data_IF_531386782945
#
_entry.id   IF_531386782945
#
_cell.length_a   1.000
_cell.length_b   1.000
_cell.length_c   1.000
_cell.angle_alpha   90.00
_cell.angle_beta   90.00
_cell.angle_gamma   90.00
#
_symmetry.space_group_name_H-M   'P 1'
#
loop_
_entity.id
_entity.type
_entity.pdbx_description
1 polymer ?
#
# COMPACT_ATOMS: atom_id res chain seq x y z
N UNK A 1 -19.54 -10.38 -2.38
CA UNK A 1 -18.56 -11.58 -1.61
C UNK A 1 -18.65 -11.55 -0.70
N UNK A 2 -18.75 -12.86 0.28
CA UNK A 2 -18.39 -12.89 1.58
C UNK A 2 -17.10 -13.17 1.86
N UNK A 3 -16.57 -12.68 2.47
CA UNK A 3 -14.55 -12.66 3.02
C UNK A 3 -14.65 -12.00 4.44
N UNK A 4 -13.70 -13.09 5.36
CA UNK A 4 -13.61 -13.32 6.39
C UNK A 4 -11.91 -12.49 5.77
N UNK A 5 -11.42 -11.51 6.97
CA UNK A 5 -9.72 -11.56 7.17
C UNK A 5 -9.90 -11.89 8.57
N UNK A 6 -8.94 -12.54 8.54
CA UNK A 6 -8.27 -12.76 9.86
C UNK A 6 -6.53 -13.34 10.05
N UNK A 7 -6.35 -13.07 10.88
CA UNK A 7 -4.43 -13.50 11.38
C UNK A 7 -4.91 -14.63 11.14
N UNK A 8 -3.33 -15.21 9.88
CA UNK A 8 -3.16 -16.63 10.01
C UNK A 8 -2.36 -17.60 10.74
N UNK A 9 -2.89 -19.10 10.65
CA UNK A 9 -2.59 -19.99 12.12
C UNK A 9 -1.75 -20.60 11.64
N UNK A 10 -0.80 -20.97 11.96
CA UNK A 10 -0.16 -22.06 12.11
C UNK A 10 0.49 -22.71 10.50
N UNK A 11 1.82 -22.99 10.39
CA UNK A 11 2.33 -23.36 8.74
C UNK A 11 1.98 -23.65 7.53
N UNK A 12 0.56 -24.41 7.85
CA UNK A 12 -0.17 -24.50 6.68
C UNK A 12 -0.68 -23.25 5.79
N UNK A 13 -1.03 -22.15 6.66
CA UNK A 13 -1.85 -21.19 6.41
C UNK A 13 -0.44 -20.31 5.85
N UNK A 14 0.64 -19.92 6.61
CA UNK A 14 1.36 -19.49 5.77
C UNK A 14 2.20 -20.11 5.24
N UNK A 15 2.20 -21.24 4.34
CA UNK A 15 3.05 -21.49 3.34
C UNK A 15 1.49 -21.16 2.23
N UNK A 16 0.72 -20.87 2.92
CA UNK A 16 -0.31 -20.96 1.41
C UNK A 16 -0.37 -19.48 1.06
N UNK A 17 -0.17 -18.72 2.25
CA UNK A 17 0.05 -17.51 2.09
C UNK A 17 1.90 -16.41 0.70
N UNK A 18 2.71 -17.40 1.04
CA UNK A 18 3.78 -17.57 0.50
C UNK A 18 3.55 -18.25 -0.94
N UNK A 19 2.99 -18.98 -1.17
CA UNK A 19 2.46 -19.51 -2.82
C UNK A 19 2.00 -18.52 -3.73
N UNK A 20 0.78 -17.92 -3.02
CA UNK A 20 -0.45 -16.59 -3.00
C UNK A 20 0.23 -15.46 -3.08
N UNK A 21 1.41 -14.69 -2.78
CA UNK A 21 2.31 -13.69 -2.87
C UNK A 21 3.42 -13.98 -4.66
N UNK A 22 3.71 -15.61 -4.20
CA UNK A 22 4.84 -15.74 -5.42
C UNK A 22 3.79 -15.61 -6.50
N UNK A 23 3.00 -16.00 -6.51
CA UNK A 23 1.78 -16.50 -7.96
C UNK A 23 1.52 -14.38 -8.43
N UNK A 24 1.14 -14.04 -7.25
CA UNK A 24 0.55 -12.80 -7.48
C UNK A 24 1.82 -11.52 -8.09
N UNK A 25 3.18 -11.96 -7.84
CA UNK A 25 4.21 -10.62 -8.31
C UNK A 25 5.12 -11.82 -9.70
N UNK A 26 4.34 -13.32 -10.18
CA UNK A 26 5.58 -13.64 -11.28
C UNK A 26 6.46 -14.46 -10.39
N UNK A 27 6.53 -14.85 -9.89
CA UNK A 27 8.00 -15.05 -8.88
C UNK A 27 8.29 -16.71 -9.04
N UNK A 28 8.74 -17.15 -10.04
CA UNK A 28 8.96 -18.60 -10.19
C UNK A 28 10.17 -19.10 -9.64
N UNK A 29 11.32 -18.55 -8.83
CA UNK A 29 12.24 -18.63 -7.84
C UNK A 29 11.62 -18.82 -6.26
N UNK A 30 12.00 -19.82 -5.57
CA UNK A 30 11.66 -20.01 -4.24
C UNK A 30 12.05 -18.68 -3.68
N UNK A 31 13.34 -18.41 -3.66
CA UNK A 31 13.81 -17.13 -3.19
C UNK A 31 12.93 -15.58 -3.13
N UNK A 32 12.60 -15.63 -4.06
CA UNK A 32 11.50 -14.53 -3.88
C UNK A 32 10.52 -14.50 -3.16
N UNK A 33 9.92 -16.01 -2.47
CA UNK A 33 8.70 -16.35 -1.59
C UNK A 33 8.99 -15.21 0.08
N UNK A 34 7.85 -14.83 0.51
CA UNK A 34 7.83 -14.41 1.67
C UNK A 34 8.19 -16.31 2.67
N UNK A 35 9.28 -15.92 3.30
CA UNK A 35 9.60 -17.40 4.34
C UNK A 35 8.34 -17.35 5.16
N UNK A 36 7.76 -18.70 5.51
CA UNK A 36 6.67 -19.13 6.35
C UNK A 36 7.14 -18.96 7.73
N UNK A 37 8.43 -19.39 8.05
CA UNK A 37 9.31 -18.73 9.33
C UNK A 37 9.16 -17.32 9.44
N UNK A 38 9.63 -16.30 8.76
CA UNK A 38 9.36 -14.99 8.63
C UNK A 38 8.33 -14.34 9.16
N UNK A 39 7.00 -14.95 8.49
CA UNK A 39 5.89 -14.97 8.60
C UNK A 39 5.50 -14.86 10.49
N UNK A 40 5.22 -16.39 10.64
CA UNK A 40 5.45 -16.61 11.90
C UNK A 40 6.37 -15.47 12.86
N UNK A 41 7.37 -15.18 12.97
CA UNK A 41 8.10 -14.33 13.79
C UNK A 41 7.52 -13.06 13.54
N UNK A 42 6.81 -12.56 12.68
CA UNK A 42 6.52 -11.45 12.55
C UNK A 42 4.78 -11.08 13.63
N UNK A 43 4.20 -12.14 13.31
CA UNK A 43 3.01 -12.51 13.92
C UNK A 43 3.28 -12.00 15.64
N UNK A 44 4.10 -12.87 15.97
CA UNK A 44 4.76 -12.72 17.36
C UNK A 44 5.12 -11.66 17.89
N UNK A 45 5.55 -10.59 16.70
CA UNK A 45 6.34 -9.51 17.18
C UNK A 45 5.49 -8.66 16.62
N UNK A 46 4.35 -8.08 17.10
CA UNK A 46 3.63 -7.16 16.59
C UNK A 46 3.45 -6.48 15.33
N UNK A 47 3.92 -7.85 14.32
CA UNK A 47 3.45 -7.45 12.80
C UNK A 47 2.01 -7.99 12.42
N UNK A 48 1.64 -7.66 11.46
CA UNK A 48 0.40 -8.15 10.60
C UNK A 48 0.83 -8.92 9.96
N UNK A 49 -0.01 -10.25 9.93
CA UNK A 49 -0.12 -11.27 9.05
C UNK A 49 -1.46 -11.70 8.94
N UNK A 50 -2.25 -11.24 7.95
CA UNK A 50 -3.51 -11.48 7.70
C UNK A 50 -3.66 -12.10 6.40
N UNK A 51 -4.90 -13.43 6.47
CA UNK A 51 -5.52 -13.75 5.13
C UNK A 51 -6.97 -13.33 5.01
N UNK A 52 -7.34 -13.65 3.57
CA UNK A 52 -9.00 -13.05 3.19
C UNK A 52 -9.16 -14.41 2.84
N UNK A 53 -10.45 -14.94 3.22
CA UNK A 53 -10.69 -16.49 2.73
C UNK A 53 -11.98 -16.29 2.31
N UNK A 54 -11.94 -16.78 1.33
CA UNK A 54 -13.76 -17.32 0.90
C UNK A 54 -14.32 -18.26 1.67
N UNK A 55 -15.78 -18.44 1.18
CA UNK A 55 -16.95 -19.13 1.78
C UNK A 55 -16.21 -20.65 1.98
N UNK A 56 -14.98 -21.08 0.98
CA UNK A 56 -14.95 -22.51 0.74
C UNK A 56 -13.21 -22.49 1.73
N UNK A 57 -13.00 -21.61 2.40
CA UNK A 57 -11.62 -21.78 3.11
C UNK A 57 -10.77 -21.12 2.13
N UNK A 58 -10.24 -21.01 0.70
CA UNK A 58 -9.35 -20.74 0.08
C UNK A 58 -8.92 -19.64 0.21
N UNK A 59 -7.73 -19.20 0.59
CA UNK A 59 -6.82 -17.88 0.75
C UNK A 59 -7.19 -16.75 -0.93
N UNK A 60 -7.66 -15.89 -0.90
CA UNK A 60 -7.58 -15.21 -2.08
C UNK A 60 -6.93 -13.55 -1.76
N UNK A 61 -6.80 -13.59 -0.78
CA UNK A 61 -5.78 -12.31 -1.05
C UNK A 61 -5.10 -12.56 0.97
N UNK A 62 -3.46 -11.97 0.83
CA UNK A 62 -3.02 -11.60 1.84
C UNK A 62 -2.41 -10.30 1.89
N UNK A 63 -2.05 -10.18 3.36
CA UNK A 63 -0.67 -8.96 3.54
C UNK A 63 -0.61 -9.26 4.89
N UNK A 64 0.81 -8.64 4.90
CA UNK A 64 1.86 -8.67 5.90
C UNK A 64 2.63 -6.98 6.06
N UNK A 65 3.05 -7.00 7.42
CA UNK A 65 3.86 -5.62 7.65
C UNK A 65 4.57 -5.79 9.03
N UNK A 66 5.02 -4.91 9.77
CA UNK A 66 5.98 -4.72 10.98
C UNK A 66 5.89 -3.26 11.20
N UNK A 67 6.02 -3.62 12.97
CA UNK A 67 5.58 -2.28 13.42
C UNK A 67 7.68 -1.60 13.49
N UNK A 68 7.39 0.05 13.08
CA UNK A 68 9.04 0.31 12.61
C UNK A 68 9.01 1.78 14.03
N UNK A 69 10.14 2.08 14.21
CA UNK A 69 10.23 3.47 14.41
C UNK A 69 10.99 4.43 14.10
N UNK A 70 10.84 5.83 13.32
CA UNK A 70 11.75 6.60 12.89
C UNK A 70 11.10 7.64 13.36
N UNK A 71 12.21 8.89 14.02
CA UNK A 71 12.13 9.95 14.35
C UNK A 71 11.78 9.73 15.48
N UNK A 72 11.41 8.71 16.54
CA UNK A 72 10.45 9.10 17.79
C UNK A 72 8.78 8.58 17.37
N UNK A 73 8.92 8.29 16.11
CA UNK A 73 7.43 8.07 15.50
C UNK A 73 7.02 6.45 15.39
N UNK A 74 6.50 5.87 16.37
CA UNK A 74 5.79 4.61 16.25
C UNK A 74 5.25 4.08 14.93
N UNK A 75 5.00 3.52 13.57
CA UNK A 75 4.51 3.73 12.56
C UNK A 75 4.40 1.63 12.07
N UNK A 76 3.55 1.39 11.43
CA UNK A 76 3.49 0.05 10.85
C UNK A 76 3.77 0.28 9.54
N UNK A 77 4.39 -0.41 9.07
CA UNK A 77 5.08 -0.65 7.75
C UNK A 77 4.37 -1.87 6.80
N UNK A 78 3.25 -1.55 6.03
CA UNK A 78 2.83 -2.57 5.19
C UNK A 78 3.38 -3.04 4.05
N UNK A 79 4.18 -4.30 4.30
CA UNK A 79 5.42 -4.71 3.18
C UNK A 79 4.57 -5.41 2.06
N UNK A 80 3.81 -6.21 2.26
CA UNK A 80 2.77 -6.12 1.10
C UNK A 80 1.56 -6.20 1.49
N UNK A 81 0.72 -6.11 0.07
CA UNK A 81 -1.03 -6.82 0.25
C UNK A 81 -1.22 -6.83 -1.07
N UNK A 82 -1.48 -8.59 -1.21
CA UNK A 82 -1.77 -8.79 -2.61
C UNK A 82 -3.60 -9.46 -2.35
N UNK A 83 -3.84 -10.04 -3.49
CA UNK A 83 -5.20 -10.13 -4.19
C UNK A 83 -5.36 -10.88 -5.10
N UNK A 84 -5.14 -12.48 -5.14
CA UNK A 84 -6.25 -12.80 -6.19
C UNK A 84 -6.72 -12.64 -7.83
N UNK A 85 -6.31 -12.45 -8.96
CA UNK A 85 -7.00 -11.87 -9.88
C UNK A 85 -8.65 -11.84 -10.00
N UNK A 86 -8.83 -13.14 -9.90
CA UNK A 86 -10.53 -13.55 -9.90
C UNK A 86 -11.22 -12.70 -9.06
N UNK A 87 -10.27 -12.25 -7.62
CA UNK A 87 -10.95 -11.74 -6.59
C UNK A 87 -10.83 -10.22 -6.57
N UNK A 88 -9.81 -9.64 -7.30
CA UNK A 88 -9.51 -7.94 -7.67
C UNK A 88 -10.81 -7.55 -7.79
N UNK A 89 -11.32 -6.32 -7.43
CA UNK A 89 -12.31 -5.34 -7.32
C UNK A 89 -12.90 -5.38 -6.67
N UNK A 90 -13.32 -6.80 -5.95
CA UNK A 90 -14.16 -7.27 -4.97
C UNK A 90 -14.75 -6.29 -3.79
N UNK A 91 -13.21 -5.77 -3.39
CA UNK A 91 -13.29 -5.02 -1.81
C UNK A 91 -12.23 -6.20 -0.79
N UNK A 92 -11.64 -6.74 -1.56
CA UNK A 92 -10.77 -7.69 -0.82
C UNK A 92 -9.79 -6.49 -0.25
N UNK A 93 -8.80 -6.37 -1.18
CA UNK A 93 -7.72 -5.54 -1.15
C UNK A 93 -7.95 -4.37 0.31
N UNK A 94 -9.46 -3.65 0.25
CA UNK A 94 -9.73 -2.76 1.14
C UNK A 94 -10.25 -3.51 2.28
N UNK A 95 -10.53 -4.47 2.31
CA UNK A 95 -10.41 -5.14 3.72
C UNK A 95 -9.45 -5.52 4.10
N UNK A 96 -8.53 -5.97 3.81
CA UNK A 96 -7.23 -6.13 4.34
C UNK A 96 -6.47 -4.91 4.92
N UNK A 97 -6.44 -3.73 3.83
CA UNK A 97 -5.73 -2.91 4.54
C UNK A 97 -6.32 -2.24 5.95
N UNK A 98 -8.07 -2.71 6.18
CA UNK A 98 -8.17 -1.93 7.14
C UNK A 98 -8.60 -2.65 8.47
N UNK A 99 -8.01 -4.54 7.87
CA UNK A 99 -7.48 -4.96 9.38
C UNK A 99 -5.92 -4.46 9.61
N UNK A 100 -5.35 -4.55 8.66
CA UNK A 100 -4.31 -4.32 8.77
C UNK A 100 -3.69 -2.85 9.57
N UNK A 101 -4.51 -1.82 9.19
CA UNK A 101 -4.84 -0.67 10.10
C UNK A 101 -5.59 -0.86 11.41
N UNK A 102 -6.14 -1.64 11.63
CA UNK A 102 -6.45 -2.28 13.12
C UNK A 102 -5.68 -2.93 13.77
N UNK A 103 -5.02 -3.46 13.10
CA UNK A 103 -3.60 -4.45 14.04
C UNK A 103 -2.37 -3.60 14.54
N UNK A 104 -2.18 -2.26 13.34
CA UNK A 104 -1.28 -1.66 13.53
C UNK A 104 -1.66 -0.14 14.93
N UNK A 105 -3.13 0.12 14.88
CA UNK A 105 -3.57 1.04 15.91
C UNK A 105 -3.09 0.03 17.49
N UNK A 106 -3.38 -1.45 17.28
CA UNK A 106 -3.51 -2.05 18.88
C UNK A 106 -1.96 -2.00 18.75
N UNK A 107 -0.95 -1.58 18.47
CA UNK A 107 0.39 -1.58 18.84
C UNK A 107 0.96 -0.03 19.07
N UNK A 108 -0.07 1.02 19.36
CA UNK A 108 -0.07 2.30 19.18
C UNK A 108 0.78 3.32 18.13
N UNK A 109 0.78 2.38 16.79
CA UNK A 109 1.00 3.44 15.64
C UNK A 109 0.44 4.16 15.13
N UNK A 110 0.91 5.12 15.02
CA UNK A 110 0.15 6.56 14.78
C UNK A 110 -0.07 6.56 13.40
N UNK A 111 0.79 5.95 12.30
CA UNK A 111 0.46 6.22 10.85
C UNK A 111 0.92 4.62 10.45
N UNK A 112 0.29 4.13 9.39
CA UNK A 112 0.74 3.18 8.32
C UNK A 112 1.36 3.45 7.44
N UNK A 113 2.35 3.27 6.75
CA UNK A 113 3.12 3.00 5.48
C UNK A 113 3.54 2.15 4.49
N UNK A 114 3.53 2.75 3.35
CA UNK A 114 3.70 1.22 1.98
C UNK A 114 4.26 2.50 0.71
N UNK A 115 4.99 1.43 0.00
CA UNK A 115 5.17 2.28 -1.06
C UNK A 115 4.44 1.17 -2.19
N UNK A 116 3.88 2.17 -3.49
CA UNK A 116 3.48 1.64 -4.18
C UNK A 116 3.82 2.32 -5.39
N UNK A 117 3.36 1.96 -7.12
CA UNK A 117 4.23 2.30 -8.40
C UNK A 117 3.00 3.47 -8.67
N UNK A 118 3.71 4.71 -9.20
CA UNK A 118 3.01 5.72 -9.10
C UNK A 118 2.35 5.84 -10.48
N UNK A 119 2.62 4.64 -11.64
CA UNK A 119 2.01 4.91 -13.20
C UNK A 119 1.17 3.95 -13.24
N UNK A 120 1.03 2.92 -11.56
CA UNK A 120 -0.33 2.41 -11.75
C UNK A 120 -1.51 2.98 -11.21
N UNK A 121 -2.28 3.83 -12.07
CA UNK A 121 -3.20 4.67 -11.67
C UNK A 121 -4.53 3.98 -10.82
N UNK A 122 -4.71 2.98 -10.85
CA UNK A 122 -6.49 2.28 -10.40
C UNK A 122 -5.26 2.16 -8.87
N UNK A 123 -4.41 1.75 -8.61
CA UNK A 123 -3.62 1.70 -7.10
C UNK A 123 -3.45 3.30 -6.78
N UNK A 124 -3.16 4.18 -7.48
CA UNK A 124 -2.77 5.59 -6.62
C UNK A 124 -4.48 6.30 -6.82
N UNK A 125 -5.54 5.83 -6.89
CA UNK A 125 -6.84 6.34 -6.85
C UNK A 125 -7.18 5.25 -5.40
N UNK A 126 -7.20 4.09 -5.38
CA UNK A 126 -7.03 2.97 -4.39
C UNK A 126 -6.38 3.88 -2.67
N UNK A 127 -5.35 4.22 -3.10
CA UNK A 127 -4.62 4.53 -2.11
C UNK A 127 -4.64 6.03 -1.78
N UNK A 128 -4.99 7.20 -2.76
CA UNK A 128 -4.91 8.31 -2.32
C UNK A 128 -6.40 8.84 -1.98
N UNK A 129 -7.14 8.35 -2.93
CA UNK A 129 -8.63 8.63 -3.18
C UNK A 129 -9.66 7.90 -2.14
N UNK A 130 -9.35 6.49 -1.95
CA UNK A 130 -10.29 5.61 -1.51
C UNK A 130 -9.15 5.31 0.12
N UNK A 131 -8.50 5.41 0.30
CA UNK A 131 -7.86 5.10 1.72
C UNK A 131 -7.66 6.34 2.47
N UNK A 132 -7.36 7.29 1.61
CA UNK A 132 -7.20 9.02 2.29
C UNK A 132 -5.53 8.87 2.70
N UNK A 133 -4.59 7.76 1.99
CA UNK A 133 -3.09 8.01 2.43
C UNK A 133 -3.20 9.19 1.81
N UNK A 134 -1.70 9.81 2.42
CA UNK A 134 -1.11 10.64 1.00
C UNK A 134 -0.22 10.25 1.04
N UNK A 135 0.86 10.38 -0.30
CA UNK A 135 2.27 10.39 -0.50
C UNK A 135 2.74 11.33 -0.52
N UNK A 136 3.78 11.07 0.81
CA UNK A 136 4.77 11.55 1.38
C UNK A 136 6.65 11.76 0.99
N UNK A 137 6.90 10.84 0.10
CA UNK A 137 8.19 10.60 -0.80
C UNK A 137 8.20 10.24 -1.76
N UNK A 138 9.20 10.41 -3.09
CA UNK A 138 9.31 9.95 -4.26
C UNK A 138 10.45 9.33 -4.68
N UNK A 139 10.37 8.04 -4.84
CA UNK A 139 11.40 6.98 -4.36
C UNK A 139 11.83 6.70 -6.23
N UNK A 140 12.79 6.90 -6.34
CA UNK A 140 13.42 6.99 -7.98
C UNK A 140 14.00 5.57 -7.61
N UNK A 141 14.07 4.77 -8.62
CA UNK A 141 14.13 3.18 -9.27
C UNK A 141 14.61 2.63 -7.42
N UNK A 142 13.59 2.54 -7.01
CA UNK A 142 13.46 2.13 -5.36
C UNK A 142 14.01 0.46 -5.32
N UNK A 143 13.25 -0.85 -5.91
CA UNK A 143 14.00 -1.85 -6.13
C UNK A 143 15.48 -2.52 -7.19
N UNK A 144 15.72 -0.95 -7.96
CA UNK A 144 16.37 -1.13 -9.08
C UNK A 144 15.20 -1.41 -10.52
N UNK A 145 15.98 -1.42 -11.86
CA UNK A 145 15.37 -2.15 -13.15
C UNK A 145 14.15 -0.82 -13.55
N UNK A 146 14.20 0.21 -12.84
CA UNK A 146 13.20 1.21 -13.41
C UNK A 146 12.07 1.63 -12.52
N UNK A 147 12.15 0.49 -11.18
CA UNK A 147 10.96 0.79 -10.37
C UNK A 147 10.85 1.59 -9.56
N UNK A 148 10.23 2.82 -9.84
CA UNK A 148 10.22 3.81 -9.29
C UNK A 148 8.80 3.25 -8.47
N UNK A 149 8.72 4.35 -6.96
CA UNK A 149 7.87 4.33 -5.89
C UNK A 149 7.68 5.70 -5.43
N UNK A 150 6.40 5.89 -4.91
CA UNK A 150 5.92 6.84 -4.46
C UNK A 150 5.38 5.99 -2.48
N UNK A 151 6.48 6.61 -1.41
CA UNK A 151 5.94 6.40 -0.43
C UNK A 151 4.68 6.78 -0.01
N UNK A 152 3.58 5.99 0.60
CA UNK A 152 2.50 6.69 1.32
C UNK A 152 2.53 6.65 2.61
N UNK A 153 1.77 7.59 3.52
CA UNK A 153 1.58 7.43 4.48
C UNK A 153 0.03 7.72 5.06
N UNK A 154 -0.46 6.99 6.27
CA UNK A 154 -1.85 6.64 6.15
C UNK A 154 -1.89 7.15 8.12
N UNK A 155 -2.60 7.89 8.21
CA UNK A 155 -2.88 8.56 9.58
C UNK A 155 -3.99 7.83 9.80
N UNK A 156 -3.73 6.94 11.05
CA UNK A 156 -4.30 6.15 11.71
C UNK A 156 -5.72 6.19 12.94
N UNK A 157 -5.59 7.61 12.96
CA UNK A 157 -6.12 8.12 13.87
C UNK A 157 -7.07 9.21 13.62
N UNK A 158 -7.05 9.81 12.59
CA UNK A 158 -7.70 11.32 12.18
C UNK A 158 -7.95 10.79 10.54
N UNK A 159 -9.18 11.34 10.49
CA UNK A 159 -9.27 11.67 8.90
C UNK A 159 -8.10 12.71 8.62
N UNK A 160 -7.76 12.29 6.71
CA UNK A 160 -6.78 13.56 6.71
C UNK A 160 -7.11 14.74 6.28
N UNK A 161 -7.40 15.73 6.98
CA UNK A 161 -7.25 16.89 6.69
C UNK A 161 -6.99 17.87 5.24
N UNK A 162 -7.09 18.39 4.70
CA UNK A 162 -7.13 18.99 3.19
C UNK A 162 -6.11 20.48 3.43
N UNK A 163 -5.01 20.19 2.88
CA UNK A 163 -3.95 21.07 2.92
C UNK A 163 -4.39 21.99 2.33
N UNK A 164 -3.10 22.87 1.92
CA UNK A 164 -2.79 24.68 1.48
C UNK A 164 -2.71 23.76 -0.60
N UNK A 165 -3.42 24.22 -1.66
CA UNK A 165 -3.26 23.38 -2.33
C UNK A 165 -2.08 24.08 -3.13
N UNK A 166 -1.09 22.97 -3.87
CA UNK A 166 0.11 22.47 -4.11
C UNK A 166 0.72 22.75 -5.40
N UNK A 167 -0.69 23.04 -6.40
CA UNK A 167 -1.14 22.83 -8.02
C UNK A 167 -1.20 21.29 -7.99
N UNK A 168 -1.10 20.67 -9.69
CA UNK A 168 -1.35 19.39 -9.92
C UNK A 168 -0.52 18.92 -11.26
N UNK A 169 0.14 18.19 -11.09
CA UNK A 169 0.30 17.27 -12.88
C UNK A 169 -0.69 17.03 -14.02
N UNK A 170 -0.79 17.44 -14.51
CA UNK A 170 -1.86 16.75 -16.12
C UNK A 170 -1.43 16.69 -17.31
N UNK A 171 -1.61 15.32 -16.97
CA UNK A 171 -1.00 14.39 -18.29
C UNK A 171 -1.92 13.05 -18.65
N UNK A 172 -2.12 12.66 -20.19
CA UNK A 172 -1.95 11.33 -20.21
C UNK A 172 -1.56 10.41 -19.31
N UNK A 173 -2.66 9.25 -18.72
CA UNK A 173 -2.34 8.31 -17.96
C UNK A 173 -1.18 6.99 -18.16
N UNK A 174 -0.70 7.09 -19.94
CA UNK A 174 0.34 6.54 -20.59
C UNK A 174 1.69 7.39 -20.42
N UNK A 175 1.68 8.84 -20.08
CA UNK A 175 2.53 9.85 -20.03
C UNK A 175 3.17 9.85 -18.74
N UNK A 176 4.47 8.43 -18.73
CA UNK A 176 5.03 8.46 -17.40
C UNK A 176 6.06 9.22 -17.44
N UNK A 177 6.56 10.09 -18.25
CA UNK A 177 8.09 10.62 -18.27
C UNK A 177 6.99 12.40 -17.54
N UNK A 178 6.39 12.62 -18.02
CA UNK A 178 5.31 13.97 -17.53
C UNK A 178 4.81 13.56 -15.97
N UNK A 179 4.51 12.48 -15.74
CA UNK A 179 4.66 12.60 -13.98
C UNK A 179 5.79 12.16 -13.79
N UNK A 180 6.53 11.91 -13.49
CA UNK A 180 7.79 11.58 -13.08
C UNK A 180 8.38 12.86 -12.62
N UNK A 181 8.10 13.79 -14.08
CA UNK A 181 9.16 14.93 -13.43
C UNK A 181 8.06 15.49 -13.28
N UNK A 182 6.91 15.77 -12.56
CA UNK A 182 6.00 16.15 -11.62
C UNK A 182 6.43 15.91 -10.40
N UNK A 183 6.34 14.44 -9.86
CA UNK A 183 6.38 13.77 -9.05
C UNK A 183 8.29 14.56 -8.46
N UNK A 184 9.45 13.99 -9.54
CA UNK A 184 10.35 14.76 -8.75
C UNK A 184 10.02 16.00 -7.99
N UNK A 185 9.69 17.68 -8.93
CA UNK A 185 9.51 18.96 -8.55
C UNK A 185 8.65 18.72 -7.33
N UNK A 186 7.54 18.80 -7.73
CA UNK A 186 6.23 18.57 -5.96
C UNK A 186 6.99 17.92 -4.85
N UNK A 187 7.35 16.96 -4.58
CA UNK A 187 8.41 16.45 -4.07
C UNK A 187 9.79 17.21 -3.06
N UNK A 188 10.50 17.74 -3.98
CA UNK A 188 11.68 18.36 -4.17
C UNK A 188 11.11 19.62 -3.21
N UNK A 189 9.73 20.34 -4.09
CA UNK A 189 9.17 21.58 -3.20
C UNK A 189 8.57 21.28 -1.71
N UNK A 190 8.52 20.48 -1.26
CA UNK A 190 7.60 19.48 0.31
C UNK A 190 6.71 19.43 -0.51
N UNK A 191 5.56 19.64 -0.76
CA UNK A 191 4.62 18.89 -1.45
C UNK A 191 4.09 17.79 -0.96
N UNK A 192 2.85 17.11 -1.24
CA UNK A 192 2.48 15.78 -0.77
C UNK A 192 1.45 15.32 -1.61
N UNK A 193 1.40 14.10 -2.36
CA UNK A 193 0.53 14.01 -3.20
C UNK A 193 -0.57 13.66 -2.88
N UNK A 194 -1.95 14.18 -2.89
CA UNK A 194 -3.13 13.94 -2.28
C UNK A 194 -4.33 13.64 -3.22
N UNK A 195 -4.21 13.33 -4.11
CA UNK A 195 -5.27 12.46 -4.87
C UNK A 195 -5.12 12.31 -6.47
N UNK A 196 -5.91 11.86 -6.81
CA UNK A 196 -6.09 11.41 -8.50
C UNK A 196 -6.98 11.30 -9.25
N UNK A 197 -7.48 12.78 -9.93
CA UNK A 197 -8.76 12.96 -10.86
C UNK A 197 -8.94 12.15 -12.20
N UNK A 198 -9.67 11.84 -12.95
CA UNK A 198 -9.57 11.56 -14.46
C UNK A 198 -10.30 12.51 -15.06
N UNK A 199 -9.67 13.22 -15.76
CA UNK A 199 -9.92 14.52 -16.67
C UNK A 199 -10.21 14.29 -18.22
N UNK A 200 -11.10 13.92 -18.75
CA UNK A 200 -11.30 13.56 -20.30
C UNK A 200 -10.28 12.97 -20.78
N UNK A 201 -8.77 13.43 -20.90
CA UNK A 201 -8.26 12.68 -21.98
C UNK A 201 -7.03 12.54 -21.12
N UNK A 202 -6.99 13.07 -19.94
CA UNK A 202 -5.89 13.00 -19.40
C UNK A 202 -6.52 12.55 -17.77
N UNK A 203 -5.40 12.69 -16.75
CA UNK A 203 -5.52 12.80 -15.15
C UNK A 203 -4.97 13.82 -14.85
N UNK A 204 -5.70 14.12 -13.47
CA UNK A 204 -5.01 15.23 -12.49
C UNK A 204 -3.93 14.54 -11.14
N UNK A 205 -3.02 14.84 -11.09
CA UNK A 205 -2.42 14.30 -9.92
C UNK A 205 -1.92 15.53 -8.91
N UNK A 206 -2.74 15.31 -7.71
CA UNK A 206 -2.99 17.02 -7.36
C UNK A 206 -2.41 16.83 -5.75
N UNK A 207 -1.50 17.80 -5.88
CA UNK A 207 -0.64 18.14 -4.44
C UNK A 207 -1.51 18.98 -3.31
N UNK A 208 -0.91 18.99 -2.04
CA UNK A 208 -1.20 19.76 -1.30
C UNK A 208 0.35 19.71 -0.20
N UNK A 209 0.38 21.43 0.50
CA UNK A 209 1.33 21.57 1.70
C UNK A 209 0.74 21.17 2.60
N UNK A 210 1.53 21.01 4.20
CA UNK A 210 1.00 20.91 5.01
C UNK A 210 0.09 22.34 5.70
N UNK A 211 -0.90 22.74 6.17
CA UNK A 211 -1.56 23.79 6.14
C UNK A 211 -1.31 24.19 7.65
N UNK A 212 -1.02 25.58 7.74
CA UNK A 212 0.08 26.30 8.99
C UNK A 212 -1.08 26.01 9.97
#
# INVERSE_FOLDING_TARGET
MDVVVRELDGLSELTAAARLYRSVFGYDQPEYGVSPRLLAALRENSGSVLGALDPAGTMIGFCYGFSAVDAGELYHYSQAAVVAAEAQGLGVGRRLKQAQAQTARGTGARTMRWTFDPYALRNAHFNLNVLGATGIRFLPDYYGGGTDRVLVSWDLWHARKPGVPAGAVRSPATDRAALRAGLERHFAAGARWTGVTREADRVAYTFENDGS
#
